data_IF_998191639877
#
_entry.id   IF_998191639877
#
_cell.length_a   1.000
_cell.length_b   1.000
_cell.length_c   1.000
_cell.angle_alpha   90.00
_cell.angle_beta   90.00
_cell.angle_gamma   90.00
#
_symmetry.space_group_name_H-M   'P 1'
#
loop_
_entity.id
_entity.type
_entity.pdbx_description
1 polymer ?
#
# COMPACT_ATOMS: atom_id res chain seq x y z
N UNK A 1 -9.80 44.76 -42.43
CA UNK A 1 -10.57 46.42 -41.59
C UNK A 1 -9.12 46.36 -40.68
N UNK A 2 -9.33 48.07 -39.70
CA UNK A 2 -8.18 48.57 -39.64
C UNK A 2 -8.23 48.92 -38.18
N UNK A 3 -7.75 48.90 -37.39
CA UNK A 3 -7.76 50.11 -36.00
C UNK A 3 -6.53 49.08 -34.67
N UNK A 4 -5.39 49.68 -34.62
CA UNK A 4 -5.16 50.86 -34.34
C UNK A 4 -5.29 50.64 -32.67
N UNK A 5 -3.65 50.81 -32.32
CA UNK A 5 -3.04 50.95 -30.84
C UNK A 5 -3.41 52.53 -30.50
N UNK A 6 -3.30 52.66 -28.97
CA UNK A 6 -3.79 54.11 -28.15
C UNK A 6 -3.05 53.59 -27.06
N UNK A 7 -1.83 53.76 -26.39
CA UNK A 7 -2.00 54.17 -24.79
C UNK A 7 -1.56 56.03 -24.71
N UNK A 8 -2.53 55.85 -23.81
CA UNK A 8 -1.77 57.42 -22.92
C UNK A 8 -2.19 57.23 -21.56
N UNK A 9 -1.16 57.18 -20.02
CA UNK A 9 -1.17 57.56 -18.93
C UNK A 9 -1.45 58.93 -18.36
N UNK A 10 -2.67 59.25 -17.43
CA UNK A 10 -2.46 60.75 -16.95
C UNK A 10 -3.17 60.12 -15.31
N UNK A 11 -2.88 60.77 -13.89
CA UNK A 11 -1.60 61.24 -13.50
C UNK A 11 -2.33 61.98 -12.35
N UNK A 12 -1.66 61.63 -11.49
CA UNK A 12 -2.04 62.21 -9.88
C UNK A 12 -2.89 62.64 -9.75
N UNK A 13 -2.89 61.89 -8.07
CA UNK A 13 -2.40 62.60 -6.76
C UNK A 13 -3.25 64.05 -5.70
N UNK A 14 -3.11 64.28 -4.56
CA UNK A 14 -2.50 64.01 -3.21
C UNK A 14 -3.75 64.24 -2.34
N UNK A 15 -3.73 63.53 -1.21
CA UNK A 15 -4.01 63.20 0.35
C UNK A 15 -5.46 63.56 0.46
N UNK A 16 -6.21 63.60 1.79
CA UNK A 16 -5.66 63.30 3.51
C UNK A 16 -6.19 62.75 4.41
N UNK A 17 -5.69 62.68 5.56
CA UNK A 17 -6.44 62.59 6.67
C UNK A 17 -7.68 62.67 7.30
N UNK A 18 -8.53 61.25 8.20
CA UNK A 18 -8.92 61.27 8.66
C UNK A 18 -9.11 60.35 10.05
N UNK A 19 -8.35 60.11 11.43
CA UNK A 19 -8.02 59.25 11.98
C UNK A 19 -8.37 58.79 12.53
N UNK A 20 -8.97 57.71 13.20
CA UNK A 20 -9.90 56.70 13.66
C UNK A 20 -8.85 56.06 14.75
N UNK A 21 -8.39 56.18 15.75
CA UNK A 21 -7.43 55.08 16.65
C UNK A 21 -8.58 54.68 17.34
N UNK A 22 -8.58 52.93 17.18
CA UNK A 22 -8.93 52.48 18.12
C UNK A 22 -7.77 51.47 18.07
N UNK A 23 -7.36 51.29 19.12
CA UNK A 23 -6.38 50.00 19.90
C UNK A 23 -6.92 48.66 19.82
N UNK A 24 -7.06 47.96 18.57
CA UNK A 24 -7.09 46.71 18.51
C UNK A 24 -5.94 45.87 18.01
N UNK A 25 -5.21 45.37 19.33
CA UNK A 25 -4.22 44.87 18.98
C UNK A 25 -4.01 43.48 17.74
N UNK A 26 -2.58 43.59 17.14
CA UNK A 26 -2.62 43.05 16.05
C UNK A 26 -2.45 41.31 16.21
N UNK A 27 -3.72 40.66 16.19
CA UNK A 27 -3.49 39.58 16.69
C UNK A 27 -2.35 38.79 15.13
N UNK A 28 -1.33 38.41 15.25
CA UNK A 28 -0.40 38.01 14.60
C UNK A 28 -1.02 36.97 13.64
N UNK A 29 -0.91 36.89 12.40
CA UNK A 29 -1.31 36.20 11.58
C UNK A 29 -0.16 34.92 11.65
N UNK A 30 -1.00 34.16 12.55
CA UNK A 30 -0.65 32.49 12.35
C UNK A 30 -0.31 31.81 11.10
N UNK A 31 0.68 31.85 10.11
CA UNK A 31 0.86 31.10 9.05
C UNK A 31 0.08 29.89 9.19
N UNK A 32 -0.96 29.23 8.12
CA UNK A 32 -1.11 28.24 8.17
C UNK A 32 0.03 26.70 8.19
N UNK A 33 0.95 26.62 8.82
CA UNK A 33 2.19 25.69 8.80
C UNK A 33 0.88 24.48 8.32
N UNK A 34 1.19 23.93 7.55
CA UNK A 34 0.69 22.87 6.95
C UNK A 34 1.44 21.69 7.66
N UNK A 35 0.89 21.33 8.97
CA UNK A 35 1.95 20.00 9.20
C UNK A 35 1.08 18.82 8.85
N UNK A 36 1.72 18.30 7.73
CA UNK A 36 1.90 17.19 6.96
C UNK A 36 2.27 16.43 8.32
N UNK A 37 1.89 15.79 9.26
CA UNK A 37 1.84 14.92 9.94
C UNK A 37 1.40 13.47 9.56
N UNK A 38 1.99 13.20 8.71
CA UNK A 38 1.61 11.74 7.55
C UNK A 38 2.16 10.63 8.28
N UNK A 39 3.07 10.61 9.57
CA UNK A 39 3.79 9.64 10.00
C UNK A 39 2.76 8.33 10.40
N UNK A 40 2.63 7.48 8.94
CA UNK A 40 2.24 6.37 9.11
C UNK A 40 3.34 5.80 10.55
N UNK A 41 2.32 5.26 11.51
CA UNK A 41 2.99 4.95 12.16
C UNK A 41 2.88 3.09 12.46
N UNK A 42 4.24 2.22 11.95
CA UNK A 42 4.54 1.32 11.64
C UNK A 42 4.53 0.82 12.99
N UNK A 43 3.84 -0.05 13.27
CA UNK A 43 3.13 -0.89 14.60
C UNK A 43 4.80 -1.76 14.88
N UNK A 44 5.56 -1.66 16.44
CA UNK A 44 6.26 -2.49 16.84
C UNK A 44 6.54 -3.50 16.16
N UNK A 45 8.08 -4.45 15.79
CA UNK A 45 8.07 -5.60 15.20
C UNK A 45 7.38 -7.12 16.20
N UNK A 46 6.93 -7.21 17.52
CA UNK A 46 6.74 -8.20 18.63
C UNK A 46 5.28 -8.52 18.09
N UNK A 47 4.88 -8.50 17.40
CA UNK A 47 3.62 -9.08 17.40
C UNK A 47 3.22 -10.04 16.03
N UNK A 48 4.95 -10.65 15.87
CA UNK A 48 4.65 -11.57 15.20
C UNK A 48 4.53 -13.24 15.66
N UNK A 49 3.64 -13.46 14.99
CA UNK A 49 2.99 -15.21 15.10
C UNK A 49 4.18 -15.69 15.11
N UNK A 50 4.72 -17.23 15.32
CA UNK A 50 5.81 -17.75 15.39
C UNK A 50 6.14 -18.19 13.79
N UNK A 51 7.21 -18.40 13.49
CA UNK A 51 7.30 -18.76 12.17
C UNK A 51 7.22 -19.96 12.17
N UNK A 52 6.59 -20.59 11.28
CA UNK A 52 5.86 -22.12 11.22
C UNK A 52 6.50 -22.41 9.42
N UNK A 53 7.09 -23.97 9.39
CA UNK A 53 6.70 -24.43 8.28
C UNK A 53 5.74 -25.39 7.74
N UNK A 54 5.37 -25.31 6.47
CA UNK A 54 4.44 -26.23 6.20
C UNK A 54 4.30 -26.73 4.96
N UNK A 55 4.34 -28.16 4.88
CA UNK A 55 4.10 -28.48 3.49
C UNK A 55 2.81 -28.97 3.10
N UNK A 56 2.59 -29.06 1.38
CA UNK A 56 1.61 -29.07 1.05
C UNK A 56 1.53 -28.44 -0.78
N UNK A 57 0.42 -28.91 -1.35
CA UNK A 57 -0.13 -28.14 -2.45
C UNK A 57 0.20 -27.62 -2.86
N UNK A 58 1.15 -26.51 -3.47
CA UNK A 58 0.63 -24.81 -3.84
C UNK A 58 0.38 -24.54 -5.41
N UNK A 59 -0.83 -23.73 -5.48
CA UNK A 59 -1.70 -23.75 -6.54
C UNK A 59 -1.44 -22.05 -7.38
N UNK A 60 -0.51 -21.97 -8.15
CA UNK A 60 0.39 -21.08 -8.32
C UNK A 60 -0.78 -20.05 -9.62
N UNK A 61 -1.09 -20.79 -10.51
CA UNK A 61 -2.10 -20.33 -11.14
C UNK A 61 -3.65 -20.69 -10.95
N UNK A 62 -4.30 -19.68 -10.45
CA UNK A 62 -5.82 -19.89 -10.24
C UNK A 62 -6.53 -18.75 -11.29
N UNK A 63 -8.08 -19.03 -11.30
CA UNK A 63 -9.00 -18.11 -12.18
C UNK A 63 -8.95 -16.82 -11.90
N UNK A 64 -7.91 -16.17 -10.68
CA UNK A 64 -8.19 -15.08 -9.77
C UNK A 64 -6.77 -14.89 -9.26
N UNK A 65 -6.11 -13.82 -10.10
CA UNK A 65 -4.85 -13.18 -9.90
C UNK A 65 -4.70 -13.05 -8.46
N UNK A 66 -3.28 -13.46 -7.26
CA UNK A 66 -3.28 -13.32 -6.37
C UNK A 66 -4.08 -14.34 -5.48
N UNK A 67 -4.94 -14.49 -5.86
CA UNK A 67 -5.75 -16.08 -5.01
C UNK A 67 -4.79 -16.97 -5.09
N UNK A 68 -3.75 -16.63 -4.53
CA UNK A 68 -2.74 -18.59 -4.19
C UNK A 68 -2.93 -19.43 -3.33
N UNK A 69 -3.40 -20.75 -3.58
CA UNK A 69 -3.89 -21.41 -2.20
C UNK A 69 -2.94 -22.30 -2.28
N UNK A 70 -2.53 -22.48 -0.58
CA UNK A 70 -1.62 -23.84 -0.30
C UNK A 70 -2.69 -24.95 0.04
N UNK A 71 -2.51 -25.90 -0.41
CA UNK A 71 -3.47 -27.63 0.51
C UNK A 71 -2.59 -28.22 1.44
N UNK A 72 -2.38 -28.55 2.54
CA UNK A 72 -1.59 -29.44 3.52
C UNK A 72 -2.53 -30.98 3.08
N UNK A 73 -1.63 -31.65 3.35
CA UNK A 73 -1.75 -33.40 3.73
C UNK A 73 -2.88 -33.49 4.73
N UNK A 74 -3.10 -33.10 5.85
CA UNK A 74 -4.14 -32.56 6.36
C UNK A 74 -5.67 -32.33 5.90
N UNK A 75 -5.40 -31.34 4.72
CA UNK A 75 -6.63 -30.87 4.07
C UNK A 75 -6.68 -29.55 4.27
N UNK A 76 -6.08 -29.46 5.30
CA UNK A 76 -6.38 -27.54 5.57
C UNK A 76 -5.29 -26.45 4.59
N UNK A 77 -6.61 -25.46 3.84
CA UNK A 77 -6.48 -24.50 2.92
C UNK A 77 -5.98 -23.10 3.30
N UNK A 78 -4.93 -22.64 3.27
CA UNK A 78 -4.24 -21.39 3.00
C UNK A 78 -4.98 -20.37 1.81
N UNK A 79 -4.85 -18.95 1.96
CA UNK A 79 -4.13 -17.92 1.20
C UNK A 79 -3.13 -17.77 0.88
N UNK A 80 -1.99 -17.78 0.09
CA UNK A 80 -0.69 -17.38 0.44
C UNK A 80 -0.34 -16.19 0.24
N UNK A 81 0.03 -15.39 0.45
CA UNK A 81 0.54 -14.12 0.33
C UNK A 81 2.30 -13.30 0.36
N UNK A 82 2.33 -12.56 0.10
CA UNK A 82 3.99 -12.17 0.25
C UNK A 82 5.06 -11.78 -1.27
N UNK A 83 5.79 -11.20 -1.10
CA UNK A 83 6.25 -11.05 -2.46
C UNK A 83 6.82 -12.35 -3.21
N UNK A 84 7.73 -13.67 -2.33
CA UNK A 84 8.03 -14.70 -2.76
C UNK A 84 6.63 -15.71 -3.35
N UNK A 85 5.63 -15.13 -3.66
CA UNK A 85 4.33 -15.59 -3.49
C UNK A 85 3.83 -15.05 -4.77
N UNK A 86 3.86 -13.81 -5.01
CA UNK A 86 3.60 -12.67 -6.00
C UNK A 86 5.08 -13.61 -7.54
N UNK A 87 6.14 -14.00 -6.92
CA UNK A 87 7.12 -14.00 -7.67
C UNK A 87 7.02 -15.32 -8.31
N UNK A 88 6.27 -16.41 -7.40
CA UNK A 88 6.07 -18.08 -8.33
C UNK A 88 4.89 -17.92 -8.50
N UNK A 89 3.53 -16.99 -8.80
CA UNK A 89 2.74 -16.32 -9.65
C UNK A 89 3.37 -15.97 -11.07
N UNK A 90 4.31 -15.19 -10.89
CA UNK A 90 4.57 -14.60 -12.30
C UNK A 90 5.61 -15.70 -13.13
N UNK A 91 6.63 -16.42 -12.55
CA UNK A 91 7.00 -17.64 -12.96
C UNK A 91 6.09 -18.23 -13.94
N UNK A 92 5.53 -19.04 -12.98
CA UNK A 92 4.03 -20.03 -13.38
C UNK A 92 3.29 -19.41 -14.49
N UNK A 93 2.86 -17.92 -14.52
CA UNK A 93 2.14 -17.23 -15.48
C UNK A 93 3.58 -17.26 -17.17
N UNK A 94 4.56 -17.32 -16.93
CA UNK A 94 5.70 -17.65 -18.12
C UNK A 94 5.73 -18.98 -18.13
N UNK A 95 5.70 -19.91 -17.52
CA UNK A 95 5.76 -20.97 -18.29
C UNK A 95 6.80 -21.78 -17.34
N UNK A 96 7.96 -20.71 -16.34
CA UNK A 96 9.00 -21.20 -15.72
C UNK A 96 8.60 -22.52 -14.52
N UNK A 97 7.48 -22.69 -13.99
CA UNK A 97 7.28 -23.19 -13.37
C UNK A 97 6.05 -24.17 -13.48
N UNK A 98 5.53 -25.68 -12.91
CA UNK A 98 4.42 -26.13 -13.25
C UNK A 98 3.38 -24.82 -12.13
N UNK A 99 2.30 -24.92 -12.64
CA UNK A 99 0.65 -24.51 -12.58
C UNK A 99 0.38 -24.55 -10.85
N UNK A 100 0.87 -25.92 -10.41
CA UNK A 100 0.68 -26.36 -9.29
C UNK A 100 1.96 -27.27 -8.65
N UNK A 101 2.31 -27.25 -7.84
CA UNK A 101 3.26 -28.49 -7.09
C UNK A 101 3.57 -28.25 -5.76
N UNK A 102 3.58 -29.66 -5.09
CA UNK A 102 4.24 -29.61 -3.71
C UNK A 102 5.50 -28.59 -3.61
N UNK A 103 5.39 -27.96 -2.04
CA UNK A 103 6.04 -27.24 -1.70
C UNK A 103 5.89 -27.54 -0.29
N UNK A 104 7.25 -26.85 0.44
CA UNK A 104 7.34 -26.43 1.68
C UNK A 104 7.41 -24.70 2.02
N UNK A 105 7.21 -24.20 2.76
CA UNK A 105 6.69 -22.89 3.02
C UNK A 105 6.91 -22.53 4.27
N UNK A 106 7.69 -21.70 4.56
CA UNK A 106 8.23 -20.90 5.66
C UNK A 106 7.62 -19.79 5.68
N UNK A 107 7.29 -19.16 7.21
CA UNK A 107 6.37 -17.87 6.94
C UNK A 107 5.40 -18.01 8.26
N UNK A 108 4.32 -17.07 8.30
CA UNK A 108 3.69 -17.49 9.54
C UNK A 108 1.87 -16.94 9.52
N UNK A 109 1.34 -17.46 10.08
CA UNK A 109 -0.12 -16.74 9.96
C UNK A 109 -0.58 -15.33 10.97
N UNK A 110 -0.92 -14.19 10.12
CA UNK A 110 -1.01 -13.24 11.20
C UNK A 110 -2.63 -13.14 12.32
N UNK A 111 -2.39 -12.73 13.23
CA UNK A 111 -2.83 -12.36 14.35
C UNK A 111 -4.69 -12.00 13.54
N UNK A 112 -4.36 -11.01 12.74
CA UNK A 112 -5.86 -10.37 11.97
C UNK A 112 -5.78 -10.97 10.87
N UNK A 113 -5.78 -11.94 10.17
CA UNK A 113 -5.82 -12.34 8.62
C UNK A 113 -6.85 -13.05 8.11
N UNK A 114 -8.06 -12.82 7.61
CA UNK A 114 -8.94 -13.38 6.91
C UNK A 114 -8.70 -13.35 5.48
N UNK A 115 -8.54 -14.27 4.88
CA UNK A 115 -8.74 -14.67 3.30
C UNK A 115 -9.09 -13.77 2.06
N UNK A 116 -8.65 -12.86 1.38
CA UNK A 116 -9.22 -11.76 0.70
C UNK A 116 -9.84 -12.82 -0.48
N UNK A 117 -9.47 -13.42 -0.65
CA UNK A 117 -10.07 -14.43 -1.32
C UNK A 117 -10.87 -15.99 -1.06
N UNK A 118 -11.56 -15.61 0.15
CA UNK A 118 -12.45 -16.68 1.06
C UNK A 118 -11.67 -18.13 0.87
N UNK A 119 -10.27 -18.32 0.72
CA UNK A 119 -9.89 -19.35 1.03
C UNK A 119 -9.07 -19.95 2.46
N UNK A 120 -9.94 -19.64 3.16
CA UNK A 120 -9.42 -19.52 4.75
C UNK A 120 -8.64 -18.63 5.34
N UNK A 121 -7.80 -19.22 6.14
CA UNK A 121 -6.41 -18.18 6.59
C UNK A 121 -5.87 -17.65 5.87
N UNK A 122 -5.31 -16.46 5.80
CA UNK A 122 -4.06 -15.85 5.33
C UNK A 122 -2.59 -16.58 5.86
N UNK A 123 -1.80 -17.50 4.63
CA UNK A 123 -0.49 -17.13 5.10
C UNK A 123 0.68 -16.68 4.22
N UNK A 124 1.60 -15.97 5.51
CA UNK A 124 2.45 -14.73 4.78
C UNK A 124 3.65 -16.16 4.18
N UNK A 125 3.86 -16.24 3.44
CA UNK A 125 5.19 -16.86 2.90
C UNK A 125 6.39 -15.79 3.19
N UNK A 126 7.79 -16.10 3.39
CA UNK A 126 8.47 -15.38 3.78
C UNK A 126 9.92 -16.74 2.64
N UNK A 127 9.52 -18.02 2.59
CA UNK A 127 10.35 -18.65 2.13
C UNK A 127 9.61 -19.90 1.37
N UNK A 128 9.61 -20.16 -0.04
CA UNK A 128 9.29 -21.21 -0.83
C UNK A 128 9.93 -22.24 -1.12
N UNK A 129 10.36 -23.54 -1.17
CA UNK A 129 10.92 -24.48 -1.52
C UNK A 129 10.21 -25.59 -1.96
N UNK A 130 10.70 -26.27 -3.82
CA UNK A 130 9.94 -27.25 -4.27
C UNK A 130 10.43 -28.64 -3.68
N UNK A 131 9.62 -29.31 -2.92
CA UNK A 131 9.42 -30.69 -2.48
C UNK A 131 9.64 -31.93 -3.62
N UNK A 132 10.68 -31.91 -3.79
CA UNK A 132 10.72 -32.93 -5.07
C UNK A 132 10.54 -34.57 -4.55
N UNK A 133 9.26 -35.04 -5.35
CA UNK A 133 8.82 -36.41 -5.14
C UNK A 133 9.84 -37.87 -5.94
#
# INVERSE_FOLDING_TARGET
MTSRQLAVAIGVAIAASIGCSVPSRPVQPSTPTTEVVASVQIPPPESRSPQVTVEGEATWLTGRPGCISLVTEAGQRFQLSGSIVLDNEHRARAGEQPRAQRVRVTGYVPERGASACHLGLTFVAEKVTAVSS
#
